data_IF_457884310023
#
_entry.id   IF_457884310023
#
_cell.length_a   1.000
_cell.length_b   1.000
_cell.length_c   1.000
_cell.angle_alpha   90.00
_cell.angle_beta   90.00
_cell.angle_gamma   90.00
#
_symmetry.space_group_name_H-M   'P 1'
#
loop_
_entity.id
_entity.type
_entity.pdbx_description
1 polymer ?
#
# COMPACT_ATOMS: atom_id res chain seq x y z
N UNK A 1 29.20 2.12 7.89
CA UNK A 1 27.67 1.95 7.11
C UNK A 1 27.07 0.64 7.19
N UNK A 2 25.92 1.04 7.56
CA UNK A 2 25.25 -0.10 8.05
C UNK A 2 23.91 -0.05 7.24
N UNK A 3 23.50 0.51 6.57
CA UNK A 3 22.41 0.09 5.62
C UNK A 3 22.64 1.24 4.39
N UNK A 4 21.93 1.50 3.38
CA UNK A 4 21.95 2.11 2.07
C UNK A 4 20.95 1.77 0.99
N UNK A 5 20.07 3.16 1.09
CA UNK A 5 18.78 2.87 -0.22
C UNK A 5 19.08 4.07 -1.00
N UNK A 6 18.95 3.85 -2.32
CA UNK A 6 19.01 5.13 -3.68
C UNK A 6 17.44 5.09 -4.46
N UNK A 7 16.91 5.57 -5.19
CA UNK A 7 16.05 6.11 -5.63
C UNK A 7 15.66 7.15 -6.71
N UNK A 8 15.34 7.32 -7.50
CA UNK A 8 15.07 7.81 -8.86
C UNK A 8 13.94 9.04 -8.85
N UNK A 9 14.06 10.00 -9.43
CA UNK A 9 13.56 11.52 -9.11
C UNK A 9 12.29 11.40 -10.51
N UNK A 10 11.69 10.82 -10.55
CA UNK A 10 10.83 11.39 -11.79
C UNK A 10 10.00 12.95 -12.30
N UNK A 11 11.85 13.73 -12.79
CA UNK A 11 11.28 15.18 -13.17
C UNK A 11 10.55 15.04 -14.23
N UNK A 12 10.03 16.58 -14.60
CA UNK A 12 9.95 16.63 -15.53
C UNK A 12 10.75 17.26 -16.23
N UNK A 13 10.99 17.14 -17.73
CA UNK A 13 12.35 17.71 -18.61
C UNK A 13 11.69 19.27 -18.79
N UNK A 14 12.69 20.06 -17.89
CA UNK A 14 12.17 21.45 -18.56
C UNK A 14 13.50 21.90 -19.49
N UNK A 15 14.28 20.96 -20.01
CA UNK A 15 15.43 21.28 -21.18
C UNK A 15 16.59 22.09 -20.31
N UNK A 16 16.55 21.97 -18.71
CA UNK A 16 17.91 22.44 -18.31
C UNK A 16 19.27 21.38 -18.30
N UNK A 17 19.96 22.53 -18.56
CA UNK A 17 21.70 21.97 -18.59
C UNK A 17 22.18 21.16 -16.99
N UNK A 18 21.72 21.17 -16.28
CA UNK A 18 22.12 20.92 -15.26
C UNK A 18 21.06 19.92 -13.69
N UNK A 19 21.27 18.63 -13.98
CA UNK A 19 20.25 17.82 -13.20
C UNK A 19 19.66 18.29 -11.84
N UNK A 20 20.24 19.56 -10.88
CA UNK A 20 20.40 20.48 -9.67
C UNK A 20 19.25 21.25 -10.30
N UNK A 21 19.29 21.93 -11.42
CA UNK A 21 18.06 22.86 -11.57
C UNK A 21 17.41 22.60 -12.06
N UNK A 22 16.99 21.42 -12.61
CA UNK A 22 15.70 20.99 -13.15
C UNK A 22 14.50 21.47 -12.17
N UNK A 23 13.49 22.13 -12.63
CA UNK A 23 12.42 22.32 -11.40
C UNK A 23 11.65 21.32 -10.57
N UNK A 24 11.20 21.21 -9.34
CA UNK A 24 10.93 20.26 -8.69
C UNK A 24 9.41 20.59 -8.21
N UNK A 25 8.52 21.20 -8.76
CA UNK A 25 7.35 21.70 -8.84
C UNK A 25 6.48 20.58 -9.72
N UNK A 26 5.48 20.52 -9.76
CA UNK A 26 4.68 19.25 -10.47
C UNK A 26 3.67 19.53 -11.73
N UNK A 27 3.65 19.02 -12.58
CA UNK A 27 2.93 19.93 -14.15
C UNK A 27 1.59 18.58 -13.76
N UNK A 28 0.47 19.10 -14.27
CA UNK A 28 -0.87 18.53 -14.74
C UNK A 28 -1.17 18.39 -15.51
N UNK A 29 -0.94 17.59 -16.61
CA UNK A 29 -2.11 17.01 -18.01
C UNK A 29 -2.83 16.85 -17.75
N UNK A 30 -4.07 17.21 -18.79
CA UNK A 30 -5.59 16.73 -18.95
C UNK A 30 -5.53 16.57 -20.43
N UNK A 31 -5.71 15.42 -20.49
CA UNK A 31 -6.23 15.18 -22.39
C UNK A 31 -7.70 14.60 -22.56
N UNK A 32 -8.98 14.62 -22.99
CA UNK A 32 -10.01 14.37 -23.50
C UNK A 32 -10.23 13.79 -24.94
N UNK A 33 -11.13 12.56 -25.15
CA UNK A 33 -11.38 12.13 -26.88
C UNK A 33 -12.92 13.07 -26.74
N UNK A 34 -13.56 13.60 -27.61
CA UNK A 34 -14.81 14.00 -27.82
C UNK A 34 -15.30 14.42 -26.15
N UNK A 35 -15.16 15.17 -24.90
CA UNK A 35 -15.25 15.26 -23.83
C UNK A 35 -15.62 14.17 -22.54
N UNK A 36 -15.08 12.98 -23.09
CA UNK A 36 -15.28 11.81 -22.39
C UNK A 36 -13.86 10.94 -21.98
N UNK A 37 -13.89 10.12 -21.38
CA UNK A 37 -12.27 9.17 -20.77
C UNK A 37 -11.42 10.04 -20.32
N UNK A 38 -11.38 11.46 -19.85
CA UNK A 38 -10.08 11.94 -19.29
C UNK A 38 -8.56 11.20 -18.65
N UNK A 39 -8.15 11.64 -19.46
CA UNK A 39 -6.41 11.27 -19.06
C UNK A 39 -6.04 11.95 -18.11
N UNK A 40 -5.50 12.00 -16.87
CA UNK A 40 -4.55 13.04 -16.31
C UNK A 40 -3.34 12.53 -16.07
N UNK A 41 -2.46 13.60 -16.18
CA UNK A 41 -1.50 12.84 -16.53
C UNK A 41 -0.37 13.03 -15.06
N UNK A 42 0.52 13.04 -14.20
CA UNK A 42 1.46 13.52 -12.90
C UNK A 42 2.89 13.86 -13.61
N UNK A 43 3.33 14.80 -13.67
CA UNK A 43 4.68 14.70 -13.70
C UNK A 43 5.20 15.61 -12.47
N UNK A 44 6.17 15.29 -12.65
CA UNK A 44 7.00 15.47 -10.79
C UNK A 44 6.41 15.23 -9.56
N UNK A 45 6.40 16.32 -8.89
CA UNK A 45 5.49 16.09 -7.09
C UNK A 45 6.40 15.91 -6.45
N UNK A 46 6.12 16.57 -5.06
CA UNK A 46 7.07 16.27 -4.06
C UNK A 46 6.25 15.73 -3.20
N UNK A 47 6.66 14.49 -1.87
CA UNK A 47 6.18 14.18 -0.48
C UNK A 47 5.35 15.71 0.45
N UNK A 48 5.81 16.89 -0.41
CA UNK A 48 5.26 18.05 0.96
C UNK A 48 4.20 18.65 0.56
N UNK A 49 4.50 18.38 -1.07
CA UNK A 49 2.89 18.94 -2.00
C UNK A 49 1.57 18.03 -2.48
N UNK A 50 1.93 16.85 -2.24
CA UNK A 50 1.29 15.68 -2.40
C UNK A 50 -0.39 15.98 -2.52
N UNK A 51 -0.69 16.32 -1.37
CA UNK A 51 -2.23 16.73 -0.90
C UNK A 51 -2.41 18.12 -1.95
N UNK A 52 -2.20 19.17 -2.60
CA UNK A 52 -2.34 19.89 -2.57
C UNK A 52 -2.20 19.53 -4.15
N UNK A 53 -1.58 18.53 -4.94
CA UNK A 53 -1.53 18.53 -6.06
C UNK A 53 -2.32 17.51 -6.71
N UNK A 54 -3.21 16.37 -5.46
CA UNK A 54 -4.20 15.70 -5.55
C UNK A 54 -5.61 16.29 -5.39
N UNK A 55 -5.58 17.62 -4.66
CA UNK A 55 -6.98 18.38 -4.70
C UNK A 55 -6.88 19.18 -6.43
N UNK A 56 -5.96 19.84 -6.54
CA UNK A 56 -5.61 20.25 -8.08
C UNK A 56 -5.55 19.32 -9.21
N UNK A 57 -5.61 18.01 -9.17
CA UNK A 57 -5.94 17.16 -9.81
C UNK A 57 -7.45 16.67 -9.73
N UNK A 58 -8.12 16.47 -9.03
CA UNK A 58 -9.59 16.30 -8.30
C UNK A 58 -10.41 17.74 -9.09
N UNK A 59 -10.02 18.88 -9.28
CA UNK A 59 -10.14 20.43 -9.45
C UNK A 59 -10.47 20.06 -11.38
N UNK A 60 -9.51 19.55 -11.86
CA UNK A 60 -9.66 19.50 -13.67
C UNK A 60 -9.75 18.18 -13.77
N UNK A 61 -10.37 17.41 -12.76
CA UNK A 61 -11.41 15.94 -13.52
C UNK A 61 -12.89 16.30 -13.19
N UNK A 62 -12.89 17.13 -12.33
CA UNK A 62 -14.51 17.65 -11.82
C UNK A 62 -15.64 17.81 -13.10
N UNK A 63 -15.04 18.56 -13.85
CA UNK A 63 -16.09 18.50 -14.87
C UNK A 63 -16.53 17.54 -16.10
N UNK A 64 -15.32 16.24 -15.38
CA UNK A 64 -16.31 14.74 -15.63
C UNK A 64 -17.34 13.71 -14.95
N UNK A 65 -17.24 14.37 -13.48
CA UNK A 65 -18.04 13.36 -12.76
C UNK A 65 -19.22 14.43 -12.15
N UNK A 66 -20.74 14.00 -12.98
CA UNK A 66 -21.98 14.77 -12.49
C UNK A 66 -22.08 14.13 -10.60
N UNK A 67 -21.92 15.56 -10.01
CA UNK A 67 -22.48 15.34 -8.49
C UNK A 67 -20.99 15.06 -7.68
N UNK A 68 -19.82 15.43 -8.17
CA UNK A 68 -18.77 15.30 -7.47
C UNK A 68 -18.76 16.50 -6.63
N UNK A 69 -18.01 15.99 -4.98
CA UNK A 69 -18.44 16.58 -4.10
C UNK A 69 -17.19 18.03 -3.98
N UNK A 70 -17.31 18.67 -3.20
CA UNK A 70 -16.00 19.90 -3.28
C UNK A 70 -14.70 19.25 -2.10
N UNK A 71 -13.46 19.75 -2.41
CA UNK A 71 -12.18 19.78 -2.21
C UNK A 71 -12.62 20.19 -0.05
N UNK A 72 -11.89 18.66 0.66
CA UNK A 72 -12.36 18.56 2.03
C UNK A 72 -11.36 17.54 2.76
N UNK A 73 -9.94 17.80 2.08
CA UNK A 73 -8.47 16.76 2.47
C UNK A 73 -7.95 18.04 3.47
N UNK A 74 -8.46 19.30 3.52
CA UNK A 74 -7.41 20.32 4.26
C UNK A 74 -8.08 19.96 5.89
N UNK A 75 -8.98 19.57 5.91
CA UNK A 75 -9.69 19.43 7.02
C UNK A 75 -9.29 18.39 7.80
N UNK A 76 -9.46 17.16 7.08
CA UNK A 76 -9.60 16.11 7.42
C UNK A 76 -8.19 15.28 8.24
N UNK A 77 -8.79 14.42 9.14
CA UNK A 77 -7.67 13.59 9.75
C UNK A 77 -7.00 12.16 9.25
N UNK A 78 -6.00 11.75 8.73
CA UNK A 78 -5.31 10.77 8.06
C UNK A 78 -5.36 9.63 9.03
N UNK A 79 -5.85 8.06 8.38
CA UNK A 79 -6.18 6.82 9.16
C UNK A 79 -4.90 7.02 9.96
N UNK A 80 -4.59 6.43 11.04
CA UNK A 80 -3.48 6.70 12.66
C UNK A 80 -3.36 7.64 13.07
N UNK A 81 -3.82 9.27 12.57
CA UNK A 81 -3.23 10.29 12.61
C UNK A 81 -4.39 10.85 14.26
N UNK A 82 -5.45 10.13 14.71
CA UNK A 82 -6.49 10.55 15.66
C UNK A 82 -5.70 10.41 17.18
N UNK A 83 -4.91 10.95 17.66
CA UNK A 83 -3.75 10.92 18.58
C UNK A 83 -3.58 11.44 19.55
N UNK A 84 -4.40 13.02 19.21
CA UNK A 84 -3.83 14.39 19.64
C UNK A 84 -2.54 14.97 18.74
N UNK A 85 -2.29 16.08 19.59
CA UNK A 85 -0.85 16.82 19.51
C UNK A 85 0.21 16.37 19.73
N UNK A 86 0.55 15.42 20.33
CA UNK A 86 1.85 14.52 20.87
C UNK A 86 1.85 12.64 21.29
N UNK A 87 2.84 12.63 20.04
CA UNK A 87 2.92 11.34 20.30
C UNK A 87 3.23 10.75 21.45
N UNK A 88 4.16 11.07 22.30
CA UNK A 88 4.36 11.12 23.40
C UNK A 88 3.15 10.47 24.57
N UNK A 89 2.53 11.63 24.50
CA UNK A 89 1.80 11.40 25.24
C UNK A 89 0.63 10.49 24.55
N UNK A 90 0.99 10.13 23.50
CA UNK A 90 -0.52 9.08 23.12
C UNK A 90 0.67 7.41 23.60
N UNK A 91 1.96 7.44 23.56
CA UNK A 91 2.67 6.36 23.62
C UNK A 91 2.13 5.81 25.57
N UNK A 92 2.30 7.32 25.94
CA UNK A 92 2.24 6.67 27.64
C UNK A 92 0.66 6.74 27.81
N UNK A 93 -0.60 7.14 27.02
CA UNK A 93 -1.89 6.77 27.41
C UNK A 93 -2.29 5.21 26.80
N UNK A 94 -1.18 4.74 25.73
CA UNK A 94 -1.17 3.22 25.23
C UNK A 94 -0.63 1.98 26.44
N UNK A 95 0.23 3.12 27.39
CA UNK A 95 0.42 1.98 28.37
C UNK A 95 -0.50 2.29 29.18
N UNK A 96 -0.80 3.21 29.93
CA UNK A 96 -1.80 2.64 30.44
C UNK A 96 -3.23 2.02 30.03
N UNK A 97 -3.40 2.04 28.91
CA UNK A 97 -4.68 1.04 28.84
C UNK A 97 -4.18 -0.27 28.99
N UNK A 98 -2.80 -0.57 28.18
CA UNK A 98 -2.60 -1.58 27.52
C UNK A 98 -1.15 -1.88 28.93
N UNK A 99 -1.11 -2.32 29.83
CA UNK A 99 0.05 -2.20 30.86
C UNK A 99 1.02 -3.28 30.90
N UNK A 100 0.88 -4.06 30.16
CA UNK A 100 1.87 -4.98 29.67
C UNK A 100 2.80 -4.91 28.60
N UNK A 101 2.28 -3.83 28.11
CA UNK A 101 3.53 -3.38 26.26
C UNK A 101 4.64 -2.69 27.18
N UNK A 102 5.79 -2.97 26.66
CA UNK A 102 6.67 -2.02 27.07
C UNK A 102 6.82 -0.36 26.77
N UNK A 103 7.79 0.35 27.16
CA UNK A 103 8.24 1.62 26.69
C UNK A 103 8.05 2.18 25.30
N UNK A 104 9.33 0.85 24.91
CA UNK A 104 9.64 0.56 23.39
C UNK A 104 8.81 0.25 22.45
N UNK A 105 7.64 -0.82 22.93
CA UNK A 105 6.56 -1.06 22.28
C UNK A 105 5.51 0.40 22.22
N UNK A 106 5.35 0.66 22.66
CA UNK A 106 4.29 1.99 23.53
C UNK A 106 4.57 2.98 22.41
N UNK A 107 6.06 3.19 22.26
CA UNK A 107 6.58 4.47 21.28
C UNK A 107 6.75 3.93 19.71
N UNK A 108 6.57 2.69 19.79
CA UNK A 108 6.73 2.09 18.14
C UNK A 108 5.31 2.09 17.27
N UNK A 109 4.64 1.63 18.07
CA UNK A 109 3.04 1.68 17.85
C UNK A 109 2.77 3.05 17.67
N UNK A 110 2.97 4.18 18.80
CA UNK A 110 2.18 5.34 18.65
C UNK A 110 2.98 6.14 17.74
N UNK A 111 4.05 5.83 17.33
CA UNK A 111 5.14 6.75 15.90
C UNK A 111 4.46 5.74 14.58
N UNK A 112 4.12 4.58 14.61
CA UNK A 112 3.64 3.41 13.15
C UNK A 112 2.41 3.85 12.89
N UNK A 113 1.71 3.95 13.89
CA UNK A 113 0.00 3.42 13.62
C UNK A 113 -0.89 4.02 14.14
N UNK A 114 -0.36 4.98 15.36
CA UNK A 114 -1.25 5.76 15.90
C UNK A 114 -2.56 5.38 16.41
N UNK A 115 -3.17 5.87 16.39
CA UNK A 115 -4.79 5.55 16.73
C UNK A 115 -4.95 3.94 16.17
N UNK A 116 -5.12 3.97 15.31
CA UNK A 116 -4.86 2.04 14.72
C UNK A 116 -3.96 0.88 15.65
N UNK A 117 -3.30 1.61 16.64
CA UNK A 117 -2.67 0.71 17.91
C UNK A 117 -3.60 0.10 18.26
N UNK A 118 -5.05 0.38 18.77
CA UNK A 118 -5.85 -0.61 19.19
C UNK A 118 -6.45 -1.71 18.58
N UNK A 119 -6.49 -1.03 16.86
CA UNK A 119 -7.03 -2.25 16.21
C UNK A 119 -6.07 -3.64 16.44
N UNK A 120 -4.74 -3.47 16.89
CA UNK A 120 -3.20 -4.22 16.83
C UNK A 120 -3.41 -4.96 18.14
N UNK A 121 -3.42 -4.37 19.28
CA UNK A 121 -3.51 -5.00 20.16
C UNK A 121 -5.37 -5.35 20.49
N UNK A 122 -6.34 -4.76 20.36
CA UNK A 122 -7.07 -5.42 20.15
C UNK A 122 -7.89 -5.74 21.97
N UNK A 123 -8.22 -6.94 22.32
CA UNK A 123 -8.66 -7.06 23.54
C UNK A 123 -7.43 -8.45 24.25
N UNK A 124 -6.15 -8.38 23.56
CA UNK A 124 -4.83 -8.48 24.44
C UNK A 124 -4.88 -7.76 25.63
N UNK A 125 -4.45 -8.90 27.10
CA UNK A 125 -4.24 -8.54 28.52
C UNK A 125 -2.82 -9.25 28.53
N UNK A 126 -2.13 -9.64 28.11
CA UNK A 126 -0.92 -9.73 28.32
C UNK A 126 -0.14 -10.21 26.77
N UNK A 127 1.58 -9.78 27.22
CA UNK A 127 1.98 -9.94 26.28
C UNK A 127 2.35 -11.63 25.35
N UNK A 128 1.94 -12.73 25.88
CA UNK A 128 1.54 -14.11 24.86
C UNK A 128 0.57 -13.69 24.09
N UNK A 129 -0.50 -12.72 24.92
CA UNK A 129 -1.76 -12.77 23.65
C UNK A 129 -1.52 -12.19 22.45
N UNK A 130 0.09 -11.77 22.32
CA UNK A 130 0.37 -10.77 21.07
C UNK A 130 1.11 -12.08 19.96
N UNK A 131 1.03 -13.12 20.71
CA UNK A 131 1.42 -14.64 19.56
C UNK A 131 3.13 -14.79 19.55
N UNK A 132 3.34 -14.91 18.35
CA UNK A 132 5.08 -15.40 18.42
C UNK A 132 5.85 -13.85 18.22
N UNK A 133 6.75 -13.92 18.92
CA UNK A 133 8.31 -12.77 18.62
C UNK A 133 8.93 -13.13 17.63
N UNK A 134 8.70 -12.24 16.98
CA UNK A 134 9.86 -12.30 15.71
C UNK A 134 11.44 -11.60 16.31
N UNK A 135 11.27 -10.66 17.03
CA UNK A 135 12.61 -10.03 17.29
C UNK A 135 12.00 -8.51 17.66
N UNK A 136 13.37 -8.13 18.65
CA UNK A 136 13.03 -6.63 18.08
C UNK A 136 11.39 -5.74 18.36
N UNK A 137 10.72 -6.75 19.46
CA UNK A 137 9.30 -5.90 19.43
C UNK A 137 8.36 -6.46 18.41
N UNK A 138 8.65 -6.82 17.31
CA UNK A 138 7.79 -7.51 16.38
C UNK A 138 7.09 -8.96 16.81
N UNK A 139 5.86 -8.53 16.67
CA UNK A 139 4.97 -9.78 17.78
C UNK A 139 3.80 -10.03 16.37
N UNK A 140 3.17 -11.35 16.01
CA UNK A 140 2.69 -11.80 15.37
C UNK A 140 1.45 -11.00 15.23
N UNK A 141 0.07 -10.52 16.22
CA UNK A 141 -0.49 -9.01 16.19
C UNK A 141 -0.13 -8.47 15.18
N UNK A 142 1.23 -7.82 15.58
CA UNK A 142 1.51 -6.66 14.28
C UNK A 142 1.55 -7.39 13.01
N UNK A 143 2.28 -8.55 12.62
CA UNK A 143 2.08 -8.77 11.29
C UNK A 143 0.95 -9.00 10.98
N UNK A 144 0.31 -9.59 11.58
CA UNK A 144 -1.26 -9.89 10.85
C UNK A 144 -2.39 -8.50 10.91
N UNK A 145 -2.19 -7.59 11.67
CA UNK A 145 -2.45 -6.31 11.05
C UNK A 145 -2.34 -5.88 9.68
N UNK A 146 -1.15 -6.04 9.38
CA UNK A 146 -0.39 -5.28 8.28
C UNK A 146 -0.80 -6.36 7.10
N UNK A 147 -1.08 -7.57 7.43
CA UNK A 147 -1.49 -8.56 6.35
C UNK A 147 -2.69 -7.90 6.21
N UNK A 148 -3.97 -8.01 7.04
CA UNK A 148 -5.40 -7.47 6.31
C UNK A 148 -5.39 -5.88 6.73
N UNK A 149 -4.78 -4.91 6.83
CA UNK A 149 -4.95 -4.02 6.97
C UNK A 149 -4.52 -2.87 5.64
N UNK A 150 -3.08 -3.52 6.25
CA UNK A 150 -1.62 -2.39 5.47
C UNK A 150 -1.28 -3.01 4.38
N UNK A 151 -2.13 -4.03 3.46
CA UNK A 151 -1.32 -4.86 2.06
C UNK A 151 -0.13 -5.47 2.16
N UNK A 152 0.50 -6.37 3.45
CA UNK A 152 1.49 -6.48 3.15
C UNK A 152 1.61 -7.86 2.62
N UNK A 153 2.47 -8.36 1.99
CA UNK A 153 2.56 -9.39 1.00
C UNK A 153 3.48 -10.22 1.26
N UNK A 154 4.60 -9.19 0.85
CA UNK A 154 6.06 -9.95 1.38
C UNK A 154 6.78 -9.84 2.36
N UNK A 155 8.16 -10.10 3.02
CA UNK A 155 8.93 -9.59 4.09
C UNK A 155 9.19 -7.73 3.91
N UNK A 156 9.95 -7.69 2.33
CA UNK A 156 10.07 -6.11 2.37
C UNK A 156 8.93 -5.18 2.43
N UNK A 157 7.13 -5.70 2.36
CA UNK A 157 6.64 -4.99 2.59
C UNK A 157 6.65 -4.72 4.33
N UNK A 158 6.70 -5.63 4.98
CA UNK A 158 6.54 -5.63 6.90
C UNK A 158 7.73 -4.42 6.74
N UNK A 159 9.11 -5.32 6.62
CA UNK A 159 10.15 -4.91 7.86
C UNK A 159 11.29 -3.13 7.05
N UNK A 160 10.71 -3.15 5.58
CA UNK A 160 11.16 -1.83 4.90
C UNK A 160 10.24 -0.81 4.72
N UNK A 161 9.40 -1.28 4.34
CA UNK A 161 7.65 0.07 3.91
C UNK A 161 7.24 0.25 4.90
N UNK A 162 6.77 -0.73 5.67
CA UNK A 162 5.09 -0.58 7.06
C UNK A 162 6.56 0.33 8.14
N UNK A 163 6.97 -0.62 8.57
CA UNK A 163 8.09 -0.70 9.75
C UNK A 163 9.59 -0.01 9.11
N UNK A 164 10.49 0.00 9.42
CA UNK A 164 12.00 -0.76 9.77
C UNK A 164 12.84 -1.36 10.22
N UNK A 165 12.06 -2.23 10.65
CA UNK A 165 12.10 -3.95 11.32
C UNK A 165 13.09 -4.68 11.08
N UNK A 166 13.90 -4.31 9.49
CA UNK A 166 14.86 -4.93 8.68
C UNK A 166 16.28 -4.26 9.34
N UNK A 167 16.44 -3.27 9.87
CA UNK A 167 17.68 -2.91 11.07
C UNK A 167 18.13 -3.70 12.02
N UNK A 168 17.28 -4.12 12.44
CA UNK A 168 17.31 -4.45 13.86
C UNK A 168 17.04 -6.28 13.76
N UNK A 169 16.03 -7.19 13.28
CA UNK A 169 16.43 -8.51 12.50
C UNK A 169 17.59 -8.86 12.08
N UNK A 170 17.65 -9.94 12.42
CA UNK A 170 19.16 -11.11 11.79
C UNK A 170 18.21 -11.95 10.78
N UNK A 171 19.39 -12.42 10.19
CA UNK A 171 19.12 -13.57 9.11
C UNK A 171 17.86 -14.07 9.09
N UNK A 172 18.27 -14.88 10.12
CA UNK A 172 17.18 -16.22 10.67
C UNK A 172 15.87 -15.67 10.97
N UNK A 173 15.45 -14.29 11.99
CA UNK A 173 14.37 -14.16 11.91
C UNK A 173 13.18 -13.18 10.87
N UNK A 174 14.13 -12.55 10.12
CA UNK A 174 14.14 -12.23 8.82
C UNK A 174 13.55 -13.65 8.17
N UNK A 175 13.77 -14.64 7.54
CA UNK A 175 13.52 -16.07 7.62
C UNK A 175 12.13 -16.62 7.95
N UNK A 176 11.93 -16.25 9.24
CA UNK A 176 11.02 -16.60 9.73
C UNK A 176 9.45 -15.89 9.65
N UNK A 177 9.77 -14.11 9.67
CA UNK A 177 8.60 -13.44 9.52
C UNK A 177 8.56 -13.98 7.61
N UNK A 178 9.43 -14.23 7.03
CA UNK A 178 8.87 -14.62 5.59
C UNK A 178 8.14 -15.76 5.24
N UNK A 179 8.24 -17.10 6.37
CA UNK A 179 7.70 -18.07 6.14
C UNK A 179 6.04 -18.07 6.79
N UNK A 180 5.77 -17.22 7.62
CA UNK A 180 5.05 -16.72 8.53
C UNK A 180 4.05 -16.14 7.36
N UNK A 181 4.59 -15.15 6.85
CA UNK A 181 3.65 -14.23 5.73
C UNK A 181 3.38 -15.54 4.71
N UNK A 182 4.04 -16.14 4.25
CA UNK A 182 3.54 -17.42 3.13
C UNK A 182 2.43 -18.26 3.65
N UNK A 183 2.37 -18.36 5.13
CA UNK A 183 1.57 -19.13 5.50
C UNK A 183 0.24 -18.66 5.76
N UNK A 184 0.71 -17.28 6.12
CA UNK A 184 -1.16 -16.19 6.43
C UNK A 184 -1.26 -15.44 5.32
N UNK A 185 -0.80 -14.79 4.19
CA UNK A 185 -1.03 -13.73 3.59
C UNK A 185 -1.64 -14.62 2.42
N UNK A 186 -1.96 -15.25 1.94
CA UNK A 186 -2.35 -15.81 1.35
C UNK A 186 -3.55 -16.36 1.70
N UNK A 187 -3.61 -16.48 3.11
CA UNK A 187 -5.07 -17.48 3.46
C UNK A 187 -6.21 -15.89 4.01
N UNK A 188 -5.99 -15.24 3.65
CA UNK A 188 -6.95 -13.57 3.80
C UNK A 188 -8.33 -14.41 3.54
N UNK A 189 -9.07 -15.36 3.90
CA UNK A 189 -10.65 -15.44 3.36
C UNK A 189 -11.08 -14.20 3.19
N UNK A 190 -10.98 -13.88 2.00
CA UNK A 190 -12.23 -13.38 1.49
C UNK A 190 -13.32 -14.27 1.42
N UNK A 191 -13.68 -14.11 2.48
CA UNK A 191 -15.36 -14.44 2.96
C UNK A 191 -16.43 -13.87 2.14
N UNK A 192 -16.20 -13.76 0.56
CA UNK A 192 -17.51 -13.79 -0.09
C UNK A 192 -18.54 -14.62 0.72
N UNK A 193 -19.37 -13.73 1.35
CA UNK A 193 -20.55 -14.14 1.33
C UNK A 193 -21.52 -13.61 0.67
N UNK A 194 -21.60 -15.13 0.06
CA UNK A 194 -22.91 -15.10 -0.59
C UNK A 194 -23.95 -15.41 0.02
N UNK A 195 -24.60 -14.57 0.37
CA UNK A 195 -25.88 -14.43 1.00
C UNK A 195 -27.09 -13.31 0.30
N UNK A 196 -27.31 -13.88 -0.85
CA UNK A 196 -28.42 -13.73 -1.96
C UNK A 196 -29.28 -14.49 -1.54
N UNK A 197 -30.24 -14.10 -0.22
CA UNK A 197 -31.80 -14.37 -0.21
C UNK A 197 -32.23 -14.31 -1.23
N UNK A 198 -32.90 -15.70 -2.11
CA UNK A 198 -33.15 -15.73 -3.42
C UNK A 198 -35.17 -15.67 -2.99
N UNK A 199 -35.37 -14.35 -3.42
CA UNK A 199 -37.36 -14.15 -3.29
C UNK A 199 -37.71 -15.45 -4.20
N UNK A 200 -38.97 -15.11 -3.22
CA UNK A 200 -39.73 -16.23 -3.60
C UNK A 200 -40.97 -15.85 -4.30
N UNK A 201 -41.30 -16.68 -5.20
CA UNK A 201 -42.51 -16.44 -6.41
C UNK A 201 -42.60 -16.67 -7.50
N UNK A 202 -42.82 -17.91 -7.86
CA UNK A 202 -43.05 -18.42 -9.34
C UNK A 202 -44.08 -17.72 -9.99
N UNK A 203 -43.38 -17.64 -11.22
CA UNK A 203 -44.65 -18.15 -12.57
C UNK A 203 -43.31 -17.97 -13.57
N UNK A 204 -43.94 -18.96 -14.66
CA UNK A 204 -42.64 -19.14 -15.72
C UNK A 204 -42.75 -18.84 -16.97
N UNK A 205 -41.55 -18.52 -17.55
CA UNK A 205 -41.72 -18.61 -18.70
C UNK A 205 -40.50 -19.50 -18.99
N UNK A 206 -40.43 -19.54 -20.55
CA UNK A 206 -39.29 -21.28 -21.17
C UNK A 206 -38.26 -20.36 -21.89
N UNK A 207 -37.33 -21.08 -21.94
CA UNK A 207 -35.97 -20.39 -23.25
C UNK A 207 -35.15 -19.66 -21.93
N UNK A 208 -33.92 -20.31 -21.64
CA UNK A 208 -32.90 -19.99 -22.35
C UNK A 208 -31.77 -20.93 -21.50
N UNK A 209 -30.96 -22.15 -22.03
CA UNK A 209 -29.95 -23.05 -21.30
C UNK A 209 -29.54 -23.04 -20.28
N UNK A 210 -29.54 -23.94 -19.59
CA UNK A 210 -28.20 -24.36 -18.06
C UNK A 210 -26.51 -24.12 -18.59
N UNK A 211 -26.29 -23.36 -17.65
CA UNK A 211 -25.13 -22.94 -16.85
C UNK A 211 -24.26 -24.01 -16.79
N UNK A 212 -22.68 -24.58 -18.49
CA UNK A 212 -22.02 -25.34 -17.92
C UNK A 212 -20.93 -25.45 -16.81
N UNK A 213 -20.81 -26.44 -15.80
CA UNK A 213 -19.90 -26.57 -15.09
C UNK A 213 -18.47 -26.34 -14.79
N UNK A 214 -17.75 -26.55 -13.52
CA UNK A 214 -16.52 -25.80 -13.84
C UNK A 214 -14.92 -26.49 -14.50
N UNK A 215 -14.20 -25.58 -15.08
CA UNK A 215 -13.10 -25.80 -15.83
C UNK A 215 -12.05 -26.44 -14.70
N UNK A 216 -11.80 -27.52 -14.73
CA UNK A 216 -10.45 -27.85 -14.23
C UNK A 216 -9.30 -27.91 -15.14
N UNK A 217 -7.96 -27.87 -14.30
CA UNK A 217 -6.71 -27.47 -14.63
C UNK A 217 -5.85 -27.62 -15.80
N UNK A 218 -4.77 -26.89 -16.13
CA UNK A 218 -3.92 -26.62 -17.55
C UNK A 218 -3.02 -27.79 -17.53
N UNK A 219 -1.74 -27.78 -18.20
CA UNK A 219 -1.49 -27.11 -19.80
C UNK A 219 -1.52 -28.17 -20.72
N UNK A 220 -0.53 -27.82 -22.23
CA UNK A 220 0.61 -26.71 -22.21
C UNK A 220 0.11 -26.57 -23.88
N UNK A 221 1.26 -25.55 -24.12
CA UNK A 221 1.60 -24.87 -25.39
C UNK A 221 1.12 -23.56 -26.37
N UNK A 222 1.82 -22.69 -26.13
CA UNK A 222 2.49 -22.35 -27.05
C UNK A 222 3.11 -21.12 -27.15
N UNK A 223 4.35 -20.82 -28.06
CA UNK A 223 4.94 -20.42 -28.64
C UNK A 223 5.30 -19.12 -28.24
N UNK A 224 6.21 -17.97 -27.93
CA UNK A 224 6.18 -16.33 -28.24
C UNK A 224 7.43 -16.30 -29.31
N UNK A 225 6.98 -15.94 -30.07
CA UNK A 225 8.08 -14.78 -31.22
C UNK A 225 8.22 -14.10 -30.59
N UNK A 226 9.77 -13.23 -30.51
CA UNK A 226 10.05 -12.39 -30.39
C UNK A 226 11.14 -11.74 -31.79
N UNK A 227 10.66 -10.31 -32.21
CA UNK A 227 11.55 -10.03 -33.54
C UNK A 227 12.04 -8.88 -33.15
N UNK A 228 13.26 -7.98 -33.55
CA UNK A 228 14.45 -8.05 -33.08
C UNK A 228 15.03 -6.69 -32.79
N UNK A 229 15.49 -6.32 -31.62
CA UNK A 229 16.52 -5.29 -31.31
C UNK A 229 17.29 -4.78 -32.79
N UNK A 230 17.76 -3.57 -32.99
CA UNK A 230 18.62 -2.59 -33.24
C UNK A 230 19.11 -1.93 -32.91
N UNK A 231 20.37 -1.37 -32.73
CA UNK A 231 20.84 -0.20 -32.76
C UNK A 231 21.88 0.03 -31.00
N UNK A 232 23.03 -0.65 -31.78
CA UNK A 232 24.70 -0.55 -30.74
C UNK A 232 25.58 -0.34 -31.84
N UNK A 233 26.14 0.48 -32.18
CA UNK A 233 27.93 1.08 -32.36
C UNK A 233 28.15 1.77 -32.20
N UNK A 234 28.63 2.91 -31.72
CA UNK A 234 29.48 3.42 -32.35
C UNK A 234 31.00 3.33 -31.45
N UNK A 235 32.46 3.41 -31.94
CA UNK A 235 33.68 2.90 -31.91
C UNK A 235 34.73 3.67 -31.14
N UNK A 236 35.34 2.97 -30.61
CA UNK A 236 36.50 3.70 -29.90
C UNK A 236 37.28 3.62 -30.99
N UNK A 237 38.46 4.81 -31.68
CA UNK A 237 39.36 4.81 -32.06
C UNK A 237 40.56 5.73 -31.54
N UNK A 238 41.24 6.06 -30.84
CA UNK A 238 42.77 6.89 -30.49
C UNK A 238 43.63 6.94 -32.12
N UNK A 239 44.55 8.14 -32.27
CA UNK A 239 45.58 7.98 -31.96
C UNK A 239 45.62 8.57 -31.58
#
# INVERSE_FOLDING_TARGET
MVWTYSGVRPLCDDESDSPQAITRDYTLDIHDVDGQAPLLSVFGGKLTTYRKLAEHALEKLAPYYKGIGPAWTKGAVLPGGDIGDNRDDYAAKLRRRYPFITEGMARHYARTYGSNTELILGDAKEITDLGEHFGHELYEAELRYLVEHEWVRRLDDAIWRRTKEGMWLNAEQQSRVAQWLLQHAGSVSCRWRRDVKKPGGGSALPGLLDPVGPVSAAPPGFVFTTAPDQYARYSRHTP
#
